data_IF_942295426365
#
_entry.id   IF_942295426365
#
_cell.length_a   1.000
_cell.length_b   1.000
_cell.length_c   1.000
_cell.angle_alpha   90.00
_cell.angle_beta   90.00
_cell.angle_gamma   90.00
#
_symmetry.space_group_name_H-M   'P 1'
#
loop_
_entity.id
_entity.type
_entity.pdbx_description
1 polymer ?
#
# COMPACT_ATOMS: atom_id res chain seq x y z
N UNK A 1 18.17 -27.21 21.74
CA UNK A 1 16.63 -27.83 20.88
C UNK A 1 16.28 -27.03 20.09
N UNK A 2 16.32 -27.53 18.06
CA UNK A 2 16.10 -26.92 17.17
C UNK A 2 14.47 -27.01 17.15
N UNK A 3 13.45 -25.83 17.71
CA UNK A 3 12.33 -26.77 17.23
C UNK A 3 11.78 -26.59 15.64
N UNK A 4 11.78 -27.92 15.30
CA UNK A 4 10.91 -28.00 14.21
C UNK A 4 9.74 -27.74 14.03
N UNK A 5 9.98 -26.86 13.69
CA UNK A 5 8.07 -26.43 13.05
C UNK A 5 7.58 -27.21 12.24
N UNK A 6 6.37 -27.99 12.65
CA UNK A 6 5.84 -28.85 11.91
C UNK A 6 4.67 -27.98 11.18
N UNK A 7 5.56 -26.97 10.15
CA UNK A 7 4.81 -26.35 9.44
C UNK A 7 3.97 -26.87 8.13
N UNK A 8 4.36 -28.26 7.47
CA UNK A 8 3.40 -29.70 7.38
C UNK A 8 2.28 -29.16 7.59
N UNK A 9 1.68 -28.95 8.57
CA UNK A 9 0.23 -29.21 8.91
C UNK A 9 -0.19 -27.43 9.31
N UNK A 10 -0.50 -26.42 8.41
CA UNK A 10 -0.87 -24.95 8.29
C UNK A 10 -2.45 -25.28 7.99
N UNK A 11 -3.54 -24.65 9.27
CA UNK A 11 -5.05 -24.65 8.83
C UNK A 11 -5.18 -24.45 7.78
N UNK A 12 -6.39 -24.72 7.11
CA UNK A 12 -6.89 -24.44 5.71
C UNK A 12 -7.57 -23.24 4.88
N UNK A 13 -7.68 -22.88 6.19
CA UNK A 13 -7.92 -21.42 6.77
C UNK A 13 -6.91 -20.23 6.99
N UNK A 14 -6.16 -20.84 6.81
CA UNK A 14 -4.51 -19.70 7.41
C UNK A 14 -4.50 -18.47 6.40
N UNK A 15 -4.92 -18.56 5.14
CA UNK A 15 -4.52 -17.85 4.10
C UNK A 15 -6.00 -16.22 4.47
N UNK A 16 -6.99 -16.44 5.28
CA UNK A 16 -7.76 -15.63 5.24
C UNK A 16 -8.08 -15.10 6.95
N UNK A 17 -6.88 -15.80 7.89
CA UNK A 17 -6.84 -15.19 8.87
C UNK A 17 -6.31 -13.42 8.96
N UNK A 18 -7.19 -12.54 9.88
CA UNK A 18 -7.17 -11.27 10.51
C UNK A 18 -7.29 -11.18 11.68
N UNK A 19 -7.00 -9.89 11.75
CA UNK A 19 -7.28 -9.58 13.31
C UNK A 19 -7.17 -10.83 14.18
N UNK A 20 -7.17 -10.56 15.38
CA UNK A 20 -7.33 -11.83 16.56
C UNK A 20 -6.92 -12.79 16.18
N UNK A 21 -7.61 -13.63 15.25
CA UNK A 21 -7.26 -14.69 14.87
C UNK A 21 -5.75 -15.56 14.01
N UNK A 22 -5.56 -14.04 13.04
CA UNK A 22 -3.94 -13.87 12.94
C UNK A 22 -2.65 -13.66 14.12
N UNK A 23 -3.55 -13.10 15.05
CA UNK A 23 -1.82 -12.75 15.90
C UNK A 23 -2.23 -14.16 16.95
N UNK A 24 -3.47 -14.68 16.88
CA UNK A 24 -3.08 -15.97 17.81
C UNK A 24 -2.31 -16.94 17.19
N UNK A 25 -2.65 -17.18 15.39
CA UNK A 25 -1.76 -17.81 14.87
C UNK A 25 -0.27 -17.61 15.05
N UNK A 26 0.12 -16.64 14.85
CA UNK A 26 1.50 -15.78 15.24
C UNK A 26 2.00 -16.10 16.12
N UNK A 27 1.15 -16.11 17.72
CA UNK A 27 1.39 -16.60 18.99
C UNK A 27 2.02 -17.66 19.09
N UNK A 28 0.99 -18.47 18.19
CA UNK A 28 1.38 -20.50 18.27
C UNK A 28 2.49 -20.65 17.45
N UNK A 29 2.27 -19.89 16.68
CA UNK A 29 3.56 -20.67 15.75
C UNK A 29 5.09 -19.73 15.76
N UNK A 30 5.09 -18.80 16.01
CA UNK A 30 6.36 -17.90 16.08
C UNK A 30 6.99 -17.59 17.21
N UNK A 31 5.50 -17.08 18.32
CA UNK A 31 5.80 -16.86 19.60
C UNK A 31 4.95 -15.40 19.80
N UNK A 32 5.32 -15.06 20.68
CA UNK A 32 4.34 -13.74 21.67
C UNK A 32 5.01 -12.56 21.28
N UNK A 33 6.34 -12.19 21.19
CA UNK A 33 7.03 -11.17 20.67
C UNK A 33 6.76 -11.24 19.38
N UNK A 34 7.29 -12.16 18.47
CA UNK A 34 7.07 -11.88 16.92
C UNK A 34 5.49 -11.24 16.51
N UNK A 35 4.59 -11.84 17.33
CA UNK A 35 3.33 -10.93 17.01
C UNK A 35 2.70 -10.34 17.46
N UNK A 36 3.65 -9.35 18.44
CA UNK A 36 3.94 -8.09 19.49
C UNK A 36 4.30 -7.04 18.10
N UNK A 37 5.61 -7.58 17.70
CA UNK A 37 5.99 -6.89 16.62
C UNK A 37 5.25 -6.53 15.40
N UNK A 38 5.16 -8.00 14.77
CA UNK A 38 3.80 -7.64 13.38
C UNK A 38 2.67 -7.08 14.17
N UNK A 39 2.04 -6.52 15.05
CA UNK A 39 0.82 -5.56 15.53
C UNK A 39 1.46 -4.10 15.67
N UNK A 40 2.71 -4.27 16.38
CA UNK A 40 3.49 -2.69 15.76
C UNK A 40 3.78 -2.03 14.23
N UNK A 41 4.18 -3.36 13.34
CA UNK A 41 4.17 -2.78 12.27
C UNK A 41 2.96 -2.42 11.68
N UNK A 42 1.73 -2.76 12.29
CA UNK A 42 0.44 -2.49 11.53
C UNK A 42 0.09 -3.93 10.89
N UNK A 43 0.85 -5.10 10.69
CA UNK A 43 0.40 -5.98 9.78
C UNK A 43 -0.85 -6.77 10.90
N UNK A 44 -1.92 -7.03 10.02
CA UNK A 44 -2.94 -7.53 11.01
C UNK A 44 -3.36 -8.75 9.94
N UNK A 45 -2.95 -9.21 8.79
CA UNK A 45 -3.27 -10.11 8.35
C UNK A 45 -1.86 -11.42 7.43
N UNK A 46 -2.77 -12.85 7.13
CA UNK A 46 -2.16 -13.29 6.58
C UNK A 46 -1.35 -12.82 4.92
N UNK A 47 -2.02 -11.75 4.33
CA UNK A 47 -1.95 -11.09 3.10
C UNK A 47 -0.84 -10.20 3.16
N UNK A 48 -1.16 -9.05 4.27
CA UNK A 48 -0.25 -8.55 4.62
C UNK A 48 1.12 -8.82 4.87
N UNK A 49 1.09 -9.98 5.79
CA UNK A 49 2.57 -10.67 5.88
C UNK A 49 3.30 -11.49 4.86
N UNK A 50 2.31 -11.89 3.40
CA UNK A 50 2.93 -12.19 2.41
C UNK A 50 4.00 -10.71 1.86
N UNK A 51 3.29 -9.89 1.78
CA UNK A 51 3.69 -8.54 1.18
C UNK A 51 4.53 -7.88 1.39
N UNK A 52 4.98 -8.12 2.87
CA UNK A 52 5.92 -7.31 3.31
C UNK A 52 6.98 -8.15 2.98
N UNK A 53 8.56 -7.21 2.83
CA UNK A 53 10.20 -8.29 2.69
C UNK A 53 10.16 -8.53 3.88
N UNK A 54 10.88 -7.92 4.76
CA UNK A 54 10.99 -8.09 6.14
C UNK A 54 10.44 -7.44 7.09
N UNK A 55 9.92 -7.73 8.32
CA UNK A 55 9.14 -7.33 9.11
C UNK A 55 10.24 -6.53 10.15
N UNK A 56 11.37 -7.45 10.03
CA UNK A 56 12.60 -7.37 11.12
C UNK A 56 13.21 -5.85 10.77
N UNK A 57 12.88 -5.22 9.09
CA UNK A 57 13.84 -4.07 9.08
C UNK A 57 13.25 -2.83 9.70
N UNK A 58 12.23 -2.93 10.10
CA UNK A 58 11.89 -1.86 11.56
C UNK A 58 13.08 -2.05 12.58
N UNK A 59 13.67 -2.44 12.90
CA UNK A 59 14.60 -2.55 13.89
C UNK A 59 15.80 -1.97 13.40
N UNK A 60 16.07 -1.54 11.89
CA UNK A 60 17.34 -1.14 11.41
C UNK A 60 16.75 0.67 10.89
N UNK A 61 15.66 1.07 11.76
CA UNK A 61 15.43 2.35 10.95
C UNK A 61 15.33 3.42 12.70
N UNK A 62 15.53 4.52 12.98
CA UNK A 62 15.93 5.79 13.96
C UNK A 62 14.47 5.92 14.12
N UNK A 63 14.31 5.16 14.96
CA UNK A 63 12.71 5.24 15.50
C UNK A 63 12.60 5.23 17.22
N UNK A 64 12.32 6.28 18.04
CA UNK A 64 12.32 6.53 19.17
C UNK A 64 10.83 5.89 20.07
N UNK A 65 11.14 4.67 20.19
CA UNK A 65 9.68 4.00 20.53
C UNK A 65 10.03 2.61 21.78
N UNK A 66 9.78 3.17 23.18
CA UNK A 66 10.01 2.54 24.18
C UNK A 66 9.90 1.08 24.23
N UNK A 67 8.30 0.71 23.35
CA UNK A 67 7.60 -0.70 22.85
C UNK A 67 8.47 -1.41 22.42
N UNK A 68 9.01 -0.55 21.30
CA UNK A 68 9.65 -0.83 19.96
C UNK A 68 11.22 -1.61 20.55
N UNK A 69 11.92 -0.70 21.65
CA UNK A 69 13.27 -1.04 22.28
C UNK A 69 12.79 -2.56 22.90
N UNK A 70 11.85 -2.43 23.70
CA UNK A 70 11.88 -3.53 24.97
C UNK A 70 11.72 -5.04 23.78
N UNK A 71 11.31 -4.80 22.61
CA UNK A 71 11.20 -5.66 21.59
C UNK A 71 12.50 -6.21 21.02
N UNK A 72 13.05 -5.22 20.88
CA UNK A 72 14.59 -5.29 20.04
C UNK A 72 14.95 -6.08 21.41
N UNK A 73 15.36 -5.81 22.79
CA UNK A 73 15.79 -6.93 23.83
C UNK A 73 15.12 -8.19 23.77
N UNK A 74 14.24 -8.15 23.16
CA UNK A 74 13.86 -9.74 23.24
C UNK A 74 14.00 -10.70 21.88
N UNK A 75 13.66 -9.80 20.68
CA UNK A 75 13.96 -10.29 19.40
C UNK A 75 15.59 -10.58 19.06
N UNK A 76 16.64 -9.75 20.02
CA UNK A 76 17.54 -9.60 19.83
C UNK A 76 18.90 -10.02 20.56
N UNK A 77 20.12 -10.35 20.46
CA UNK A 77 21.24 -10.17 21.79
C UNK A 77 22.03 -8.34 21.24
N UNK A 78 21.93 -8.28 22.68
CA UNK A 78 22.65 -6.77 22.97
C UNK A 78 24.10 -6.79 22.94
N UNK A 79 24.88 -6.74 21.82
CA UNK A 79 26.71 -6.36 21.82
C UNK A 79 26.95 -5.26 22.55
N UNK A 80 28.13 -5.62 22.52
CA UNK A 80 29.47 -4.91 23.87
C UNK A 80 29.23 -3.44 23.19
N UNK A 81 29.11 -3.17 21.95
CA UNK A 81 29.33 -2.13 21.50
C UNK A 81 27.63 -0.92 21.52
N UNK A 82 26.82 -1.79 22.12
CA UNK A 82 25.36 -1.28 21.77
C UNK A 82 24.78 -1.44 20.69
N UNK A 83 25.18 -2.21 19.83
CA UNK A 83 24.62 -3.05 18.26
C UNK A 83 23.74 -4.28 18.53
N UNK A 84 22.58 -4.38 18.27
CA UNK A 84 21.48 -5.13 18.09
C UNK A 84 21.65 -6.06 17.17
N UNK A 85 22.13 -7.64 17.49
CA UNK A 85 21.97 -8.75 16.43
C UNK A 85 20.85 -9.54 17.03
N UNK A 86 19.84 -9.61 15.79
CA UNK A 86 18.94 -10.46 15.58
C UNK A 86 19.14 -11.75 15.75
N UNK A 87 18.46 -12.47 16.74
CA UNK A 87 18.68 -13.73 16.92
C UNK A 87 18.25 -14.56 15.50
N UNK A 88 19.00 -15.48 15.28
CA UNK A 88 18.56 -16.31 14.32
C UNK A 88 17.07 -16.87 13.66
N UNK A 89 17.18 -17.77 14.93
CA UNK A 89 15.54 -18.31 15.25
C UNK A 89 14.34 -17.37 15.04
N UNK A 90 14.33 -16.40 15.08
CA UNK A 90 13.30 -15.08 14.65
C UNK A 90 13.40 -14.95 12.89
N UNK A 91 14.84 -14.78 12.42
CA UNK A 91 14.81 -14.62 10.98
C UNK A 91 14.28 -16.20 10.45
N UNK A 92 14.90 -16.79 10.67
CA UNK A 92 14.41 -18.50 9.97
C UNK A 92 13.16 -18.46 10.20
N UNK A 93 12.29 -18.19 11.57
CA UNK A 93 11.00 -17.89 11.94
C UNK A 93 10.13 -17.78 10.88
N UNK A 94 10.60 -16.40 11.01
CA UNK A 94 9.78 -15.41 9.49
C UNK A 94 9.94 -15.75 8.34
N UNK A 95 10.70 -16.06 7.72
CA UNK A 95 11.39 -16.77 6.49
C UNK A 95 10.77 -18.28 6.13
N UNK A 96 10.71 -19.35 7.28
CA UNK A 96 10.18 -20.47 7.04
C UNK A 96 8.29 -20.33 6.96
N UNK A 97 7.82 -19.55 7.86
CA UNK A 97 6.53 -19.39 8.14
C UNK A 97 5.91 -19.08 6.73
N UNK A 98 6.19 -17.65 6.23
CA UNK A 98 6.77 -16.53 4.72
C UNK A 98 6.33 -17.90 3.52
N UNK A 99 7.03 -18.65 3.51
CA UNK A 99 7.48 -20.34 2.32
C UNK A 99 6.03 -20.87 2.93
N UNK A 100 6.18 -21.55 3.72
CA UNK A 100 4.78 -22.16 4.33
C UNK A 100 3.64 -21.68 3.70
N UNK A 101 3.22 -20.85 3.76
CA UNK A 101 1.81 -19.86 3.13
C UNK A 101 2.27 -19.68 1.86
N UNK A 102 3.35 -19.22 1.14
CA UNK A 102 3.24 -19.18 0.04
C UNK A 102 3.01 -20.28 -0.95
N UNK A 103 3.14 -21.81 -0.32
CA UNK A 103 3.73 -23.02 -1.07
C UNK A 103 1.79 -22.97 -0.46
N UNK A 104 1.18 -22.89 0.69
CA UNK A 104 0.00 -23.19 0.29
C UNK A 104 -1.31 -22.04 -0.66
N UNK A 105 -0.66 -21.34 -0.80
CA UNK A 105 -1.22 -20.50 -1.38
C UNK A 105 -1.03 -20.63 -2.96
N UNK A 106 -0.07 -21.83 -3.58
CA UNK A 106 0.11 -22.20 -4.69
C UNK A 106 -0.37 -23.36 -4.88
N UNK A 107 -0.87 -23.84 -3.53
CA UNK A 107 -1.34 -25.56 -3.82
C UNK A 107 -2.56 -25.01 -4.35
N UNK A 108 -3.56 -24.17 -3.51
CA UNK A 108 -5.13 -23.48 -3.52
C UNK A 108 -5.56 -23.02 -5.10
N UNK A 109 -4.23 -22.61 -5.54
CA UNK A 109 -4.43 -22.09 -6.93
C UNK A 109 -4.10 -23.44 -7.64
N UNK A 110 -3.56 -24.28 -7.81
CA UNK A 110 -2.93 -25.44 -8.56
C UNK A 110 -4.54 -25.91 -8.60
N UNK A 111 -5.26 -26.36 -7.29
CA UNK A 111 -6.37 -27.03 -7.24
C UNK A 111 -7.82 -26.29 -7.84
N UNK A 112 -7.70 -25.29 -8.13
CA UNK A 112 -8.90 -24.17 -8.75
C UNK A 112 -8.59 -24.57 -10.04
N UNK A 113 -7.41 -24.89 -10.95
CA UNK A 113 -7.54 -25.27 -12.48
C UNK A 113 -7.56 -26.55 -12.83
N UNK A 114 -7.54 -27.66 -11.80
CA UNK A 114 -7.94 -28.82 -12.57
C UNK A 114 -9.81 -29.46 -12.21
N UNK A 115 -10.11 -28.65 -11.35
CA UNK A 115 -11.80 -28.66 -11.13
C UNK A 115 -12.05 -28.46 -12.55
N UNK A 116 -11.84 -27.40 -13.59
CA UNK A 116 -12.23 -27.12 -14.60
C UNK A 116 -11.98 -27.70 -15.82
N UNK A 117 -11.54 -28.92 -15.94
CA UNK A 117 -11.18 -30.08 -17.07
C UNK A 117 -11.88 -31.37 -17.17
N UNK A 118 -13.01 -31.42 -15.89
CA UNK A 118 -13.44 -32.30 -15.36
C UNK A 118 -14.90 -32.15 -15.53
N UNK A 119 -15.34 -30.93 -16.22
CA UNK A 119 -17.09 -30.92 -16.08
C UNK A 119 -17.49 -30.87 -17.61
N UNK A 120 -16.86 -31.50 -18.44
CA UNK A 120 -17.68 -31.75 -19.58
C UNK A 120 -18.04 -32.90 -19.94
N UNK A 121 -18.20 -33.88 -18.63
CA UNK A 121 -19.14 -35.18 -19.54
C UNK A 121 -19.90 -35.85 -17.93
N UNK A 122 -20.80 -35.29 -17.92
CA UNK A 122 -21.82 -35.44 -16.74
C UNK A 122 -23.21 -34.73 -17.53
N UNK A 123 -23.64 -36.15 -17.86
CA UNK A 123 -25.29 -35.93 -18.50
C UNK A 123 -26.44 -35.66 -16.95
N UNK A 124 -26.82 -34.38 -17.65
CA UNK A 124 -28.29 -34.21 -16.48
C UNK A 124 -29.33 -35.62 -15.63
N UNK A 125 -29.78 -34.99 -14.52
CA UNK A 125 -30.73 -35.37 -14.07
C UNK A 125 -30.26 -34.50 -12.62
N UNK A 126 -31.63 -33.60 -12.25
CA UNK A 126 -32.23 -33.08 -11.83
C UNK A 126 -31.83 -33.17 -10.27
N UNK A 127 -31.54 -31.81 -9.03
CA UNK A 127 -32.55 -31.54 -7.61
C UNK A 127 -32.09 -30.65 -7.65
N UNK A 128 -33.11 -29.95 -7.31
CA UNK A 128 -33.68 -28.28 -6.42
C UNK A 128 -33.16 -28.29 -5.18
N UNK A 129 -32.33 -27.48 -5.03
CA UNK A 129 -32.16 -27.05 -3.54
C UNK A 129 -32.55 -25.32 -3.35
N UNK A 130 -33.17 -25.01 -2.57
CA UNK A 130 -33.66 -23.56 -2.28
C UNK A 130 -31.93 -22.94 -1.74
N UNK A 131 -31.79 -21.65 -2.31
CA UNK A 131 -31.20 -20.31 -1.82
C UNK A 131 -31.54 -19.37 -2.04
N UNK A 132 -32.06 -18.69 -0.91
CA UNK A 132 -32.48 -17.38 -0.65
C UNK A 132 -31.85 -16.54 -2.08
N UNK A 133 -32.53 -15.23 -2.45
CA UNK A 133 -32.08 -14.52 -3.49
C UNK A 133 -31.56 -12.86 -2.83
N UNK A 134 -30.23 -13.15 -3.44
CA UNK A 134 -29.01 -11.85 -3.29
C UNK A 134 -29.16 -11.92 -5.11
N UNK A 135 -29.67 -11.09 -5.33
CA UNK A 135 -29.80 -10.86 -6.95
C UNK A 135 -28.49 -10.49 -7.81
N UNK A 136 -27.60 -11.54 -7.69
CA UNK A 136 -26.49 -12.07 -8.94
C UNK A 136 -27.35 -11.91 -10.56
N UNK A 137 -26.85 -10.25 -10.70
CA UNK A 137 -27.64 -10.38 -12.03
C UNK A 137 -26.85 -10.84 -12.79
N UNK A 138 -27.18 -11.67 -13.38
CA UNK A 138 -26.33 -12.63 -14.48
C UNK A 138 -26.41 -12.20 -15.36
N UNK A 139 -25.18 -11.40 -15.78
CA UNK A 139 -24.57 -10.82 -17.10
C UNK A 139 -24.71 -10.91 -18.74
N UNK A 140 -25.52 -12.41 -18.63
CA UNK A 140 -25.07 -13.41 -19.75
C UNK A 140 -25.66 -12.80 -20.80
N UNK A 141 -26.63 -11.39 -20.75
CA UNK A 141 -27.24 -11.10 -21.88
C UNK A 141 -27.10 -9.86 -22.16
N UNK A 142 -25.85 -8.74 -21.78
CA UNK A 142 -25.32 -7.60 -21.37
C UNK A 142 -24.94 -7.10 -22.92
N UNK A 143 -25.73 -5.99 -23.50
CA UNK A 143 -25.36 -4.99 -24.76
C UNK A 143 -24.30 -4.66 -24.72
N UNK A 144 -23.45 -4.26 -25.32
CA UNK A 144 -21.69 -4.01 -25.38
C UNK A 144 -21.72 -2.01 -25.01
N UNK A 145 -23.00 -1.41 -24.45
CA UNK A 145 -23.27 -0.10 -23.99
C UNK A 145 -22.91 -0.16 -22.36
N UNK A 146 -23.73 -1.74 -21.76
CA UNK A 146 -24.31 -2.11 -20.81
C UNK A 146 -22.84 -2.57 -20.06
N UNK A 147 -21.95 -3.30 -21.08
CA UNK A 147 -20.38 -3.82 -20.26
C UNK A 147 -19.81 -2.76 -20.28
N UNK A 148 -20.25 -1.47 -20.88
CA UNK A 148 -18.98 -0.52 -21.03
C UNK A 148 -19.13 0.10 -19.71
N UNK A 149 -20.76 0.43 -19.26
CA UNK A 149 -21.61 1.99 -18.52
C UNK A 149 -21.62 0.40 -17.08
N UNK A 150 -21.25 -0.40 -17.00
CA UNK A 150 -20.74 -1.41 -16.05
C UNK A 150 -18.83 -1.04 -15.56
N UNK A 151 -18.06 -1.60 -16.36
CA UNK A 151 -16.84 -1.28 -16.14
C UNK A 151 -16.11 0.25 -15.71
N UNK A 152 -17.19 1.23 -15.96
CA UNK A 152 -16.97 2.63 -16.07
C UNK A 152 -17.48 2.79 -14.42
N UNK A 153 -18.80 1.67 -14.20
CA UNK A 153 -19.21 2.18 -12.99
C UNK A 153 -18.10 1.55 -12.09
N UNK A 154 -17.90 0.65 -11.99
CA UNK A 154 -16.93 -0.01 -11.17
C UNK A 154 -15.44 0.84 -11.15
N UNK A 155 -15.26 1.28 -12.02
CA UNK A 155 -13.49 2.55 -11.90
C UNK A 155 -14.09 3.48 -11.15
N UNK A 156 -15.78 4.30 -11.00
CA UNK A 156 -15.93 5.43 -10.27
C UNK A 156 -15.81 5.29 -8.78
N UNK A 157 -16.82 3.93 -8.54
CA UNK A 157 -16.58 3.04 -7.36
C UNK A 157 -15.01 2.93 -6.66
N UNK A 158 -14.03 2.71 -7.61
CA UNK A 158 -13.11 2.21 -6.90
C UNK A 158 -12.23 3.73 -6.62
N UNK A 159 -12.18 4.32 -7.50
CA UNK A 159 -11.81 6.00 -7.42
C UNK A 159 -12.38 6.61 -5.82
N UNK A 160 -13.65 6.43 -5.60
CA UNK A 160 -14.49 7.10 -4.37
C UNK A 160 -14.10 6.07 -3.52
N UNK A 161 -13.76 5.15 -3.42
CA UNK A 161 -13.37 3.93 -2.19
C UNK A 161 -12.09 4.44 -1.79
N UNK A 162 -11.00 4.94 -2.70
CA UNK A 162 -9.51 5.19 -2.51
C UNK A 162 -9.06 6.27 -2.56
N UNK A 163 -10.17 7.30 -2.67
CA UNK A 163 -9.77 8.71 -3.14
C UNK A 163 -8.82 9.18 -1.54
N UNK A 164 -9.40 8.75 -0.05
CA UNK A 164 -8.32 9.28 1.13
C UNK A 164 -6.96 8.21 1.00
N UNK A 165 -6.87 7.08 0.36
CA UNK A 165 -5.80 6.68 0.49
C UNK A 165 -4.57 7.10 -0.63
N UNK A 166 -5.20 7.67 -1.74
CA UNK A 166 -4.34 8.64 -2.88
C UNK A 166 -3.90 10.02 -2.51
N UNK A 167 -4.81 10.66 -1.01
CA UNK A 167 -4.40 11.34 -0.78
C UNK A 167 -5.02 12.97 -1.85
N UNK A 168 -6.29 12.49 -2.29
CA UNK A 168 -6.59 12.84 -3.58
C UNK A 168 -7.87 13.75 -3.36
N UNK A 169 -8.38 14.77 -2.79
CA UNK A 169 -9.92 14.99 -2.40
C UNK A 169 -10.71 15.17 -3.33
N UNK A 170 -10.59 14.85 -4.69
CA UNK A 170 -11.36 15.67 -5.71
C UNK A 170 -10.49 14.06 -7.26
N UNK A 171 -10.41 13.14 -6.70
CA UNK A 171 -9.67 12.29 -7.80
C UNK A 171 -10.94 11.45 -8.48
N UNK A 172 -10.97 11.15 -9.45
CA UNK A 172 -11.97 10.77 -10.78
C UNK A 172 -10.91 10.54 -11.45
N UNK A 173 -11.51 9.79 -12.51
CA UNK A 173 -10.65 8.95 -13.55
C UNK A 173 -11.66 9.36 -14.78
N UNK A 174 -11.45 9.65 -15.57
CA UNK A 174 -12.70 10.45 -17.14
C UNK A 174 -12.05 9.00 -18.01
N UNK A 175 -13.20 8.95 -18.59
CA UNK A 175 -13.01 8.10 -20.22
C UNK A 175 -12.88 9.43 -20.88
N UNK A 176 -12.02 9.01 -21.50
CA UNK A 176 -11.40 10.31 -23.17
C UNK A 176 -10.59 10.83 -22.41
N UNK A 177 -10.44 11.33 -20.90
CA UNK A 177 -9.30 12.29 -20.80
C UNK A 177 -7.99 11.26 -20.09
N UNK A 178 -8.09 9.85 -19.38
CA UNK A 178 -7.12 10.06 -18.97
C UNK A 178 -6.99 8.57 -19.37
N UNK A 179 -7.86 7.82 -19.23
CA UNK A 179 -8.46 6.44 -20.27
C UNK A 179 -8.88 6.14 -21.59
N UNK A 180 -8.74 5.09 -22.35
CA UNK A 180 -9.82 5.18 -23.05
C UNK A 180 -10.29 3.95 -23.00
N UNK A 181 -11.63 3.17 -23.30
CA UNK A 181 -11.79 1.61 -22.92
C UNK A 181 -12.33 1.38 -24.20
N UNK A 182 -11.36 -0.02 -24.67
CA UNK A 182 -12.50 -0.59 -25.55
C UNK A 182 -12.30 -1.97 -25.23
N UNK A 183 -13.74 -2.61 -25.77
CA UNK A 183 -14.29 -3.85 -25.63
C UNK A 183 -14.57 -4.39 -26.82
N UNK A 184 -14.28 -5.55 -27.13
CA UNK A 184 -14.55 -6.19 -28.16
C UNK A 184 -14.99 -7.53 -27.81
N UNK A 185 -15.88 -7.93 -28.92
CA UNK A 185 -17.00 -8.82 -29.14
C UNK A 185 -16.95 -9.56 -30.16
N UNK A 186 -16.29 -10.97 -30.19
CA UNK A 186 -15.96 -11.95 -30.95
C UNK A 186 -17.66 -13.19 -30.67
N UNK A 187 -18.54 -13.03 -31.56
CA UNK A 187 -19.82 -13.83 -32.23
C UNK A 187 -20.33 -14.52 -30.70
N UNK A 188 -20.99 -13.32 -30.34
CA UNK A 188 -22.16 -12.47 -29.30
C UNK A 188 -21.00 -12.56 -27.99
N UNK A 189 -19.65 -12.83 -27.57
CA UNK A 189 -19.59 -12.85 -26.51
C UNK A 189 -18.33 -12.11 -26.56
N UNK A 190 -18.20 -11.22 -25.40
CA UNK A 190 -16.84 -10.42 -25.12
C UNK A 190 -15.76 -11.38 -24.79
N UNK A 191 -15.06 -10.80 -26.12
CA UNK A 191 -13.54 -11.49 -26.41
C UNK A 191 -12.72 -11.13 -25.69
N UNK A 192 -12.41 -9.57 -25.68
CA UNK A 192 -11.38 -9.11 -25.11
C UNK A 192 -11.69 -7.26 -24.61
N UNK A 193 -11.22 -7.11 -23.00
CA UNK A 193 -11.80 -5.50 -23.16
C UNK A 193 -10.29 -5.27 -22.58
N UNK A 194 -9.87 -4.01 -22.91
CA UNK A 194 -8.63 -3.47 -22.28
C UNK A 194 -8.94 -2.52 -22.25
N UNK A 195 -7.78 -1.20 -21.46
CA UNK A 195 -7.69 0.02 -21.13
C UNK A 195 -6.50 0.40 -21.05
N UNK A 196 -6.61 1.38 -22.34
CA UNK A 196 -5.37 2.17 -22.75
C UNK A 196 -5.55 3.28 -21.69
N UNK A 197 -4.81 3.36 -20.96
CA UNK A 197 -4.29 4.69 -20.32
C UNK A 197 -3.63 5.79 -20.74
N UNK A 198 -3.95 6.93 -20.69
CA UNK A 198 -3.26 8.12 -21.34
C UNK A 198 -1.32 8.21 -21.12
N UNK A 199 -0.84 7.66 -20.11
CA UNK A 199 0.73 7.43 -19.79
C UNK A 199 0.78 6.58 -21.24
N UNK A 200 0.15 5.75 -22.32
CA UNK A 200 0.41 4.81 -23.02
C UNK A 200 0.15 2.96 -22.65
N UNK A 201 0.17 3.24 -21.38
CA UNK A 201 -0.16 1.62 -20.80
C UNK A 201 -1.29 1.46 -21.27
N UNK A 202 -1.11 -0.46 -22.06
CA UNK A 202 -2.55 -0.73 -22.64
C UNK A 202 -2.72 -2.32 -21.32
N UNK A 203 -3.93 -2.56 -20.73
CA UNK A 203 -3.62 -3.16 -19.61
C UNK A 203 -5.15 -4.16 -20.23
N UNK A 204 -5.32 -4.87 -20.29
CA UNK A 204 -5.92 -6.08 -20.34
C UNK A 204 -6.59 -6.51 -19.47
N UNK A 205 -8.09 -6.49 -19.36
CA UNK A 205 -8.80 -6.82 -18.56
C UNK A 205 -9.18 -8.37 -18.42
N UNK A 206 -9.14 -9.12 -17.32
CA UNK A 206 -9.42 -10.38 -16.93
C UNK A 206 -11.14 -10.75 -17.15
N UNK A 207 -11.63 -11.94 -18.02
CA UNK A 207 -13.00 -12.13 -17.67
C UNK A 207 -13.23 -13.04 -16.50
N UNK A 208 -14.32 -13.16 -15.65
CA UNK A 208 -14.52 -13.99 -14.51
C UNK A 208 -16.09 -14.18 -14.61
N UNK A 209 -16.28 -15.38 -15.00
CA UNK A 209 -17.78 -15.91 -14.90
C UNK A 209 -18.70 -14.82 -15.86
N UNK A 210 -18.06 -14.60 -17.46
CA UNK A 210 -18.71 -13.65 -17.97
C UNK A 210 -18.99 -11.85 -17.40
N UNK A 211 -18.54 -12.16 -16.32
CA UNK A 211 -18.04 -10.63 -15.94
C UNK A 211 -16.89 -9.78 -16.35
N UNK A 212 -16.51 -8.46 -16.55
CA UNK A 212 -14.92 -7.91 -16.84
C UNK A 212 -14.74 -7.71 -15.52
N UNK A 213 -13.68 -7.91 -15.09
CA UNK A 213 -12.73 -7.65 -14.09
C UNK A 213 -11.38 -6.87 -14.38
N UNK A 214 -11.91 -5.42 -13.14
CA UNK A 214 -10.86 -4.38 -13.65
C UNK A 214 -9.75 -4.62 -12.73
N UNK A 215 -9.89 -5.57 -11.87
CA UNK A 215 -8.92 -5.31 -10.43
C UNK A 215 -7.20 -5.02 -11.23
N UNK A 216 -6.84 -5.67 -12.23
CA UNK A 216 -5.65 -5.33 -13.41
C UNK A 216 -5.59 -3.94 -13.57
N UNK A 217 -6.49 -2.95 -13.77
CA UNK A 217 -6.67 -2.00 -14.02
C UNK A 217 -5.59 -1.26 -12.88
N UNK A 218 -6.23 -1.52 -11.35
CA UNK A 218 -6.29 -0.80 -10.53
C UNK A 218 -4.48 -1.02 -9.47
N UNK A 219 -4.15 -1.88 -10.36
CA UNK A 219 -2.48 -2.01 -9.59
C UNK A 219 -2.05 -0.91 -10.42
N UNK A 220 -2.41 -0.22 -11.88
CA UNK A 220 -1.59 0.31 -12.43
C UNK A 220 -1.50 2.07 -11.78
N UNK A 221 -2.59 2.76 -11.77
CA UNK A 221 -2.98 3.95 -11.32
C UNK A 221 -1.92 4.06 -9.74
N UNK A 222 -1.74 2.70 -8.66
CA UNK A 222 -1.15 2.86 -7.69
C UNK A 222 0.43 2.56 -7.98
N UNK A 223 0.90 2.35 -9.34
CA UNK A 223 2.61 1.84 -9.15
C UNK A 223 2.99 3.33 -9.60
N UNK A 224 3.86 3.72 -9.44
CA UNK A 224 4.78 4.61 -9.34
C UNK A 224 5.01 5.31 -10.65
N UNK A 225 4.75 4.53 -11.62
CA UNK A 225 5.25 4.67 -13.03
C UNK A 225 3.92 4.82 -14.26
N UNK A 226 2.89 5.23 -13.17
CA UNK A 226 1.75 6.05 -13.77
C UNK A 226 2.25 7.48 -14.47
N UNK A 227 2.78 8.10 -15.41
CA UNK A 227 3.01 9.24 -15.62
C UNK A 227 1.39 10.11 -15.54
N UNK A 228 0.44 9.74 -15.83
CA UNK A 228 -0.86 10.08 -16.09
C UNK A 228 -1.08 10.56 -14.56
N UNK A 229 -0.98 9.44 -13.82
CA UNK A 229 -1.60 9.58 -11.99
C UNK A 229 -0.39 10.60 -11.48
N UNK A 230 1.34 10.90 -12.01
CA UNK A 230 2.10 11.69 -11.60
C UNK A 230 1.71 13.23 -11.87
N UNK A 231 1.21 13.17 -12.78
CA UNK A 231 0.33 14.84 -13.46
C UNK A 231 -1.13 15.10 -12.83
N UNK A 232 -1.45 14.11 -12.41
CA UNK A 232 -2.75 14.29 -11.33
C UNK A 232 -1.99 14.75 -9.81
N UNK A 233 -1.77 14.12 -9.71
CA UNK A 233 -0.60 14.38 -8.13
C UNK A 233 -0.18 15.99 -8.54
N UNK A 234 0.31 15.95 -9.18
CA UNK A 234 1.49 17.53 -9.44
C UNK A 234 -0.08 18.53 -9.07
N UNK A 235 -0.72 17.91 -10.27
CA UNK A 235 -1.87 19.55 -10.27
C UNK A 235 -2.45 19.45 -9.18
N UNK A 236 -2.77 18.28 -8.08
CA UNK A 236 -3.70 18.97 -6.85
C UNK A 236 -2.39 19.26 -5.96
N UNK A 237 -1.63 18.77 -6.32
CA UNK A 237 -0.44 19.50 -4.74
C UNK A 237 -0.40 21.21 -5.33
N UNK A 238 -0.09 21.77 -6.90
CA UNK A 238 -0.24 22.94 -7.00
C UNK A 238 -1.81 23.52 -6.03
N UNK A 239 -2.83 23.26 -6.84
CA UNK A 239 -4.05 23.90 -6.28
C UNK A 239 -3.85 23.34 -4.69
N UNK A 240 -3.10 22.65 -3.96
CA UNK A 240 -3.59 22.88 -2.12
C UNK A 240 -2.53 24.13 -2.18
N UNK A 241 -1.01 23.99 -2.58
CA UNK A 241 -0.25 25.52 -2.23
C UNK A 241 -0.67 26.69 -2.81
N UNK A 242 -2.23 26.73 -3.72
CA UNK A 242 -2.62 28.17 -4.50
C UNK A 242 -3.49 28.38 -3.78
N UNK A 243 -4.05 27.62 -2.92
CA UNK A 243 -5.45 27.86 -1.53
C UNK A 243 -4.53 28.24 -0.36
N UNK A 244 -3.45 27.62 0.16
CA UNK A 244 -2.72 28.54 1.06
C UNK A 244 -1.91 29.54 0.65
N UNK A 245 -1.78 29.83 -0.25
CA UNK A 245 -1.62 31.49 -0.88
C UNK A 245 -2.38 32.36 -0.83
N UNK A 246 -3.48 32.19 -1.01
CA UNK A 246 -4.53 32.90 -0.76
C UNK A 246 -5.10 33.34 0.64
N UNK A 247 -5.31 32.31 1.24
CA UNK A 247 -5.79 32.21 2.84
C UNK A 247 -4.36 33.52 3.41
N UNK A 248 -3.04 32.96 3.41
CA UNK A 248 -2.54 33.85 4.11
C UNK A 248 -2.36 35.69 3.50
N UNK A 249 -3.12 36.27 2.52
CA UNK A 249 -3.39 37.23 1.69
C UNK A 249 -4.43 37.86 2.65
N UNK A 250 -5.64 36.97 3.22
CA UNK A 250 -6.89 38.13 3.60
C UNK A 250 -6.65 38.47 5.32
N UNK A 251 -5.53 37.89 5.52
CA UNK A 251 -5.20 38.21 7.28
C UNK A 251 -4.88 39.66 7.19
N UNK A 252 -4.40 40.26 6.64
CA UNK A 252 -3.67 41.86 6.39
C UNK A 252 -4.37 43.16 6.64
N UNK A 253 -5.92 42.84 6.78
CA UNK A 253 -6.38 43.82 6.75
C UNK A 253 -6.91 44.12 7.91
N UNK A 254 -5.30 45.39 8.59
CA UNK A 254 -5.80 45.97 9.66
C UNK A 254 -6.89 47.15 10.05
N UNK A 255 -7.66 46.69 10.64
CA UNK A 255 -8.50 47.80 11.28
C UNK A 255 -8.33 49.11 10.80
N UNK A 256 -8.25 49.96 10.41
CA UNK A 256 -7.75 51.63 10.66
C UNK A 256 -8.58 52.00 12.05
N UNK A 257 -8.04 52.03 12.63
CA UNK A 257 -7.58 52.67 14.25
C UNK A 257 -9.01 53.52 14.18
N UNK A 258 -9.62 53.44 15.04
CA UNK A 258 -10.99 54.26 15.06
C UNK A 258 -9.82 54.89 16.78
N UNK A 259 -9.71 56.19 16.60
CA UNK A 259 -9.45 57.12 17.80
C UNK A 259 -10.68 57.43 18.36
N UNK A 260 -10.70 56.47 20.38
CA UNK A 260 -11.01 57.18 21.17
C UNK A 260 -10.46 57.49 22.46
N UNK A 261 -10.92 58.67 23.02
CA UNK A 261 -10.03 59.39 23.78
C UNK A 261 -10.30 59.32 25.29
N UNK A 262 -9.35 59.14 26.24
CA UNK A 262 -9.21 59.01 27.51
C UNK A 262 -10.33 59.43 28.77
N UNK A 263 -10.33 59.24 30.05
CA UNK A 263 -9.20 59.55 30.71
C UNK A 263 -8.84 58.69 32.39
N UNK A 264 -7.43 58.89 32.30
CA UNK A 264 -6.54 59.11 33.83
C UNK A 264 -7.66 58.48 34.92
N UNK A 265 -6.79 57.56 35.12
CA UNK A 265 -6.82 57.37 37.02
C UNK A 265 -5.29 56.88 37.48
N UNK A 266 -4.89 57.72 38.18
CA UNK A 266 -3.88 57.75 39.01
C UNK A 266 -3.77 56.60 40.41
N UNK A 267 -3.10 55.58 40.13
CA UNK A 267 -2.62 55.19 41.97
C UNK A 267 -1.17 54.91 41.31
N UNK A 268 -0.44 54.53 42.86
CA UNK A 268 0.74 54.91 43.00
C UNK A 268 1.38 54.06 44.01
N UNK A 269 2.79 53.80 44.05
CA UNK A 269 3.64 52.63 44.84
C UNK A 269 3.43 51.56 44.54
N UNK A 270 4.64 50.46 43.95
CA UNK A 270 5.98 50.51 45.50
C UNK A 270 6.91 49.77 44.05
N UNK A 271 8.41 50.51 44.48
CA UNK A 271 9.56 49.48 44.13
C UNK A 271 9.96 48.14 44.81
N UNK A 272 10.57 47.56 43.97
CA UNK A 272 12.03 46.96 44.15
C UNK A 272 12.33 45.91 43.89
N UNK A 273 13.61 46.12 42.81
CA UNK A 273 15.13 45.32 42.89
C UNK A 273 14.70 44.60 41.76
N UNK A 274 16.25 44.42 40.77
CA UNK A 274 17.54 44.38 40.51
C UNK A 274 17.32 42.72 39.81
N UNK A 275 18.10 43.21 38.56
CA UNK A 275 19.09 42.42 37.52
C UNK A 275 18.66 40.42 37.81
N UNK A 276 19.21 39.90 36.55
CA UNK A 276 19.90 39.33 35.96
C UNK A 276 19.69 38.80 34.38
N UNK A 277 20.79 39.50 33.60
CA UNK A 277 20.48 38.98 32.09
C UNK A 277 21.57 37.99 32.11
N UNK A 278 20.85 36.70 31.60
CA UNK A 278 21.96 35.79 31.00
C UNK A 278 22.07 36.20 29.24
N UNK A 279 23.25 36.99 29.00
CA UNK A 279 24.26 36.70 28.27
C UNK A 279 24.56 35.43 27.25
N UNK A 280 23.71 34.93 25.80
CA UNK A 280 23.78 34.04 25.38
C UNK A 280 24.80 34.59 24.24
N UNK A 281 26.24 34.27 23.85
CA UNK A 281 27.05 34.41 22.81
C UNK A 281 26.60 33.40 22.04
N UNK A 282 26.26 33.71 20.55
CA UNK A 282 26.62 33.22 19.04
C UNK A 282 27.37 33.07 19.06
N UNK A 283 28.21 31.62 18.58
CA UNK A 283 28.97 31.21 18.08
C UNK A 283 28.36 30.35 16.55
N UNK A 284 29.09 30.98 15.62
CA UNK A 284 28.98 30.66 14.61
C UNK A 284 29.85 29.30 14.09
N UNK A 285 29.54 28.01 13.98
CA UNK A 285 29.94 27.17 13.17
C UNK A 285 29.78 26.78 12.11
N UNK A 286 30.94 26.70 11.43
CA UNK A 286 31.25 27.17 10.37
C UNK A 286 30.78 25.84 9.06
N UNK A 287 30.64 26.39 7.84
CA UNK A 287 30.46 25.10 6.94
C UNK A 287 31.39 24.17 6.50
N UNK A 288 30.61 22.77 6.56
CA UNK A 288 31.69 21.85 6.19
C UNK A 288 30.97 21.75 4.60
N UNK A 289 31.97 21.90 3.54
CA UNK A 289 31.58 21.57 2.27
C UNK A 289 32.66 20.15 2.10
N UNK A 290 32.52 19.39 1.75
CA UNK A 290 32.92 18.26 1.21
C UNK A 290 31.95 17.50 0.04
N UNK A 291 32.91 18.09 -1.14
CA UNK A 291 32.73 17.40 -2.70
C UNK A 291 32.81 15.55 -2.26
N UNK A 292 32.60 14.62 -2.64
CA UNK A 292 33.26 13.10 -3.11
C UNK A 292 31.77 12.88 -4.13
N UNK A 293 32.05 13.27 -5.33
CA UNK A 293 32.71 12.25 -6.11
C UNK A 293 32.84 10.77 -6.85
N UNK A 294 31.06 11.29 -7.54
CA UNK A 294 30.85 10.28 -8.70
C UNK A 294 31.82 9.12 -9.27
N UNK A 295 31.71 8.03 -8.77
CA UNK A 295 32.13 6.88 -9.32
C UNK A 295 31.90 6.46 -10.48
N UNK A 296 31.87 6.22 -12.17
CA UNK A 296 31.19 6.25 -12.49
C UNK A 296 32.10 4.66 -12.70
N UNK A 297 31.21 3.72 -12.57
CA UNK A 297 31.28 1.94 -13.22
C UNK A 297 31.03 1.40 -14.38
N UNK A 298 32.25 1.32 -15.33
CA UNK A 298 31.41 0.97 -16.53
C UNK A 298 30.95 -0.01 -16.70
N UNK A 299 29.76 -0.73 -17.74
CA UNK A 299 29.32 -1.92 -17.73
C UNK A 299 30.31 -2.69 -18.49
N UNK A 300 30.47 -4.32 -18.43
CA UNK A 300 31.10 -4.56 -19.48
C UNK A 300 29.69 -5.78 -20.48
N UNK A 301 30.15 -5.31 -21.36
CA UNK A 301 29.48 -6.00 -22.99
C UNK A 301 28.99 -7.34 -22.55
N UNK A 302 27.95 -7.42 -22.32
CA UNK A 302 27.81 -9.77 -22.71
C UNK A 302 27.14 -9.51 -24.32
N UNK A 303 27.71 -10.16 -25.08
CA UNK A 303 27.67 -10.66 -26.41
C UNK A 303 26.80 -11.59 -26.45
N UNK A 304 25.41 -11.66 -27.31
CA UNK A 304 24.84 -12.59 -27.72
C UNK A 304 25.51 -13.35 -28.78
N UNK A 305 25.34 -15.05 -27.96
CA UNK A 305 26.09 -16.13 -29.14
C UNK A 305 25.13 -16.85 -29.31
N UNK A 306 24.12 -16.45 -30.57
CA UNK A 306 23.14 -17.40 -31.04
C UNK A 306 24.03 -18.89 -31.54
N UNK A 307 23.22 -19.86 -30.79
CA UNK A 307 23.44 -21.47 -31.80
C UNK A 307 21.98 -22.05 -31.22
N UNK A 308 21.55 -21.97 -32.69
CA UNK A 308 21.65 -22.77 -33.85
C UNK A 308 20.71 -24.09 -33.59
N UNK A 309 19.84 -23.93 -34.29
CA UNK A 309 18.54 -25.47 -34.35
C UNK A 309 19.47 -26.50 -35.00
N UNK A 310 19.62 -27.84 -34.72
CA UNK A 310 19.59 -29.26 -35.37
C UNK A 310 18.50 -29.80 -34.70
N UNK A 311 16.83 -30.47 -35.88
CA UNK A 311 16.97 -31.79 -36.23
C UNK A 311 16.03 -32.26 -34.84
#
# INVERSE_FOLDING_TARGET
MSISYHLDQLPSNVLSLSGYDFFQFIRTTLGEPEAKLLNKISVKTTSSLLLIEDPLDIFNQDIDDEELDTLKEQLCFKMKNDKFLIKPGVTYGFVSLKQALKENLNQQLKHSTKRKQQKQNVNTSSISSLSTPIQEVTTSSLSLSEHKSHVLNLIKKWCNENKESLSLDSFQLEEGIDFTLNIDFEQNSVAQATIKCKCGKVISLCKNNQKIQVSNFYKHPQTIGCSRMQEIKKAQKQIILQQQLQSTISVSQFPASQSCVSPMQIRTDEAINTSAAPNINLVPTSQSKNNAKRRIVSEPERSFSTKRSRT
#
